data_IF_433084157707
#
_entry.id   IF_433084157707
#
_cell.length_a   1.000
_cell.length_b   1.000
_cell.length_c   1.000
_cell.angle_alpha   90.00
_cell.angle_beta   90.00
_cell.angle_gamma   90.00
#
_symmetry.space_group_name_H-M   'P 1'
#
loop_
_entity.id
_entity.type
_entity.pdbx_description
1 polymer ?
#
# COMPACT_ATOMS: atom_id res chain seq x y z
N UNK A 1 -9.05 21.81 3.55
CA UNK A 1 -9.73 21.46 4.50
C UNK A 1 -8.90 20.94 6.03
N UNK A 2 -7.77 20.16 5.73
CA UNK A 2 -7.20 19.81 6.80
C UNK A 2 -6.25 20.89 7.90
N UNK A 3 -6.20 21.49 6.95
CA UNK A 3 -5.06 23.24 7.68
C UNK A 3 -6.21 23.32 9.16
N UNK A 4 -7.13 24.02 8.18
CA UNK A 4 -8.19 24.65 9.31
C UNK A 4 -8.87 24.05 10.37
N UNK A 5 -8.65 22.22 9.87
CA UNK A 5 -9.29 22.07 11.38
C UNK A 5 -8.61 21.21 13.04
N UNK A 6 -7.02 21.86 11.85
CA UNK A 6 -5.75 21.67 13.43
C UNK A 6 -5.94 22.93 13.74
N UNK A 7 -6.35 24.45 13.13
CA UNK A 7 -6.13 25.62 13.84
C UNK A 7 -7.26 25.87 15.08
N UNK A 8 -8.61 25.37 14.63
CA UNK A 8 -9.62 25.52 15.07
C UNK A 8 -9.76 24.86 16.25
N UNK A 9 -9.46 23.26 16.28
CA UNK A 9 -8.95 22.33 17.53
C UNK A 9 -8.18 22.98 18.53
N UNK A 10 -6.85 23.84 18.17
CA UNK A 10 -5.83 24.29 18.84
C UNK A 10 -6.70 25.44 19.60
N UNK A 11 -7.43 26.16 19.43
CA UNK A 11 -8.04 27.38 19.53
C UNK A 11 -9.19 26.86 20.62
N UNK A 12 -9.74 25.63 20.37
CA UNK A 12 -10.76 25.47 21.55
C UNK A 12 -10.05 24.38 23.01
N UNK A 13 -8.70 24.09 22.49
CA UNK A 13 -8.15 24.02 23.33
C UNK A 13 -7.31 25.04 24.66
N UNK A 14 -7.18 25.96 24.03
CA UNK A 14 -6.72 27.30 24.96
C UNK A 14 -8.04 27.60 25.61
N UNK A 15 -8.98 27.75 25.20
CA UNK A 15 -10.22 28.06 25.77
C UNK A 15 -10.95 26.98 27.19
N UNK A 16 -10.30 25.80 27.37
CA UNK A 16 -10.81 24.90 28.24
C UNK A 16 -10.05 25.05 29.73
N UNK A 17 -8.81 25.65 30.00
CA UNK A 17 -8.50 25.87 30.77
C UNK A 17 -8.84 27.33 31.70
N UNK A 18 -8.84 27.35 32.81
CA UNK A 18 -9.15 28.43 33.88
C UNK A 18 -8.49 27.83 35.20
N UNK A 19 -7.75 29.45 35.20
CA UNK A 19 -6.94 29.47 36.91
C UNK A 19 -8.23 29.82 37.97
N UNK A 20 -8.03 29.27 39.13
CA UNK A 20 -8.92 29.45 40.27
C UNK A 20 -7.90 30.22 40.68
N UNK A 21 -8.75 31.22 41.69
CA UNK A 21 -8.50 32.42 42.33
C UNK A 21 -7.51 31.51 43.26
N UNK A 22 -7.26 30.81 43.62
CA UNK A 22 -6.17 29.45 44.82
C UNK A 22 -5.13 29.44 43.31
N UNK A 23 -4.71 30.14 42.28
CA UNK A 23 -3.99 28.97 41.24
C UNK A 23 -4.12 27.52 41.00
N UNK A 24 -4.91 26.76 41.53
CA UNK A 24 -5.07 26.01 40.70
C UNK A 24 -5.69 25.76 39.34
N UNK A 25 -5.74 24.86 38.30
CA UNK A 25 -5.73 24.89 37.09
C UNK A 25 -7.09 23.78 36.90
N UNK A 26 -8.34 24.70 36.54
CA UNK A 26 -9.28 23.62 36.43
C UNK A 26 -9.71 23.74 34.83
N UNK A 27 -10.52 22.70 35.04
CA UNK A 27 -11.42 22.55 33.59
C UNK A 27 -12.70 23.15 33.37
N UNK A 28 -12.49 24.39 32.60
CA UNK A 28 -13.92 24.58 32.36
C UNK A 28 -15.32 23.81 31.98
N UNK A 29 -16.30 24.30 32.85
CA UNK A 29 -17.55 23.42 31.88
C UNK A 29 -17.31 23.38 30.29
N UNK A 30 -17.12 24.35 30.02
CA UNK A 30 -16.48 24.42 28.23
C UNK A 30 -15.94 23.49 27.61
N UNK A 31 -14.58 23.18 28.22
CA UNK A 31 -13.51 21.55 28.99
C UNK A 31 -14.08 20.70 28.93
N UNK A 32 -15.16 20.50 29.87
CA UNK A 32 -15.77 19.29 29.61
C UNK A 32 -16.52 18.71 28.41
N UNK A 33 -17.55 19.83 27.85
CA UNK A 33 -17.99 19.12 26.52
C UNK A 33 -17.47 19.18 25.56
N UNK A 34 -16.06 19.53 25.55
CA UNK A 34 -14.75 19.20 23.92
C UNK A 34 -14.54 17.97 24.46
N UNK A 35 -14.04 17.65 26.12
CA UNK A 35 -13.67 16.34 26.18
C UNK A 35 -14.42 14.90 25.82
N UNK A 36 -15.93 15.25 26.40
CA UNK A 36 -17.12 14.46 26.07
C UNK A 36 -17.34 14.46 24.28
N UNK A 37 -17.08 15.69 23.66
CA UNK A 37 -17.43 15.51 22.24
C UNK A 37 -16.21 14.86 21.52
N UNK A 38 -15.06 14.82 22.26
CA UNK A 38 -13.83 14.46 21.70
C UNK A 38 -14.14 12.80 21.69
N UNK A 39 -14.50 12.02 22.66
CA UNK A 39 -14.83 10.44 22.89
C UNK A 39 -15.83 10.13 22.20
N UNK A 40 -17.75 10.56 21.84
CA UNK A 40 -17.85 10.45 21.28
C UNK A 40 -17.54 10.53 19.95
N UNK A 41 -16.40 11.49 19.17
CA UNK A 41 -16.22 11.33 17.84
C UNK A 41 -15.27 10.27 17.71
N UNK A 42 -14.47 9.54 18.81
CA UNK A 42 -13.82 8.51 18.47
C UNK A 42 -14.50 7.18 18.25
N UNK A 43 -15.30 7.38 19.16
CA UNK A 43 -16.79 5.76 19.52
C UNK A 43 -17.05 5.92 17.91
N UNK A 44 -17.72 7.14 17.09
CA UNK A 44 -18.73 7.12 16.16
C UNK A 44 -17.52 7.04 14.96
N UNK A 45 -16.21 6.83 15.04
CA UNK A 45 -15.20 6.86 14.19
C UNK A 45 -15.04 5.16 14.10
N UNK A 46 -14.92 4.50 15.41
CA UNK A 46 -14.78 3.59 15.37
C UNK A 46 -15.68 2.40 15.16
N UNK A 47 -16.97 3.14 15.42
CA UNK A 47 -18.15 2.51 14.57
C UNK A 47 -18.10 1.86 13.26
N UNK A 48 -18.19 3.51 12.26
CA UNK A 48 -18.39 3.85 10.78
C UNK A 48 -17.43 2.59 10.19
N UNK A 49 -15.91 2.85 10.76
CA UNK A 49 -14.94 1.81 10.06
C UNK A 49 -14.89 0.01 10.05
N UNK A 50 -15.69 -0.22 11.73
CA UNK A 50 -16.14 -1.28 11.39
C UNK A 50 -17.21 -1.55 10.61
N UNK A 51 -18.28 -0.89 10.14
CA UNK A 51 -19.50 -1.08 9.25
C UNK A 51 -18.83 -0.97 8.00
N UNK A 52 -18.06 -0.48 7.68
CA UNK A 52 -17.54 -0.16 6.07
C UNK A 52 -16.77 -1.96 6.19
N UNK A 53 -15.75 -2.19 7.42
CA UNK A 53 -15.27 -3.58 6.88
C UNK A 53 -16.19 -4.65 6.89
N UNK A 54 -17.27 -4.77 7.76
CA UNK A 54 -18.16 -5.89 7.72
C UNK A 54 -18.81 -5.88 6.05
N UNK A 55 -19.19 -4.43 5.56
CA UNK A 55 -19.50 -4.57 4.50
C UNK A 55 -19.00 -5.22 3.24
N UNK A 56 -17.52 -4.77 3.15
CA UNK A 56 -16.47 -5.35 2.46
C UNK A 56 -16.05 -6.24 2.46
N UNK A 57 -16.26 -6.76 3.73
CA UNK A 57 -16.00 -8.92 3.39
C UNK A 57 -17.28 -9.21 2.96
N UNK A 58 -19.11 -8.61 3.09
CA UNK A 58 -20.21 -9.25 3.15
C UNK A 58 -19.90 -9.07 1.65
N UNK A 59 -19.64 -8.13 0.73
CA UNK A 59 -19.64 -7.93 -0.70
C UNK A 59 -18.62 -8.82 -1.40
N UNK A 60 -18.06 -9.12 -0.63
CA UNK A 60 -16.35 -9.92 -1.46
C UNK A 60 -16.89 -11.62 -0.90
N UNK A 61 -18.06 -11.79 0.18
CA UNK A 61 -18.31 -13.14 0.23
C UNK A 61 -19.44 -13.20 -0.71
N UNK A 62 -20.48 -12.37 -1.11
CA UNK A 62 -21.35 -12.41 -2.15
C UNK A 62 -20.31 -12.54 -3.41
N UNK A 63 -19.69 -12.22 -3.69
CA UNK A 63 -18.69 -12.50 -4.95
C UNK A 63 -18.16 -13.81 -5.19
N UNK A 64 -18.05 -14.85 -4.01
CA UNK A 64 -17.56 -15.97 -3.56
C UNK A 64 -16.22 -15.62 -3.54
N UNK A 65 -15.73 -14.53 -2.68
CA UNK A 65 -14.08 -14.10 -2.67
C UNK A 65 -13.81 -13.62 -1.15
N UNK A 66 -12.79 -14.65 -0.59
CA UNK A 66 -12.31 -14.56 0.75
C UNK A 66 -11.32 -13.46 0.59
N UNK A 67 -11.15 -12.50 1.54
CA UNK A 67 -9.85 -11.77 2.03
C UNK A 67 -8.72 -12.56 1.81
N UNK A 68 -8.50 -13.95 2.19
CA UNK A 68 -7.41 -14.90 2.33
C UNK A 68 -6.72 -14.91 1.04
N UNK A 69 -7.98 -14.90 0.08
CA UNK A 69 -7.29 -15.31 -1.42
C UNK A 69 -6.33 -14.44 -2.18
N UNK A 70 -6.48 -13.39 -1.70
CA UNK A 70 -5.56 -11.81 -1.72
C UNK A 70 -4.18 -12.05 -0.96
N UNK A 71 -3.02 -11.67 -1.54
CA UNK A 71 -1.30 -11.82 -0.97
C UNK A 71 -1.03 -10.44 -1.23
N UNK A 72 -0.34 -9.85 -0.53
CA UNK A 72 0.31 -8.61 -0.25
C UNK A 72 1.89 -8.93 -1.50
N UNK A 73 1.72 -8.25 -2.58
CA UNK A 73 2.82 -7.85 -3.55
C UNK A 73 4.28 -6.79 -3.06
N UNK A 74 3.41 -5.78 -2.59
CA UNK A 74 4.26 -4.65 -2.40
C UNK A 74 3.67 -3.62 -3.21
N UNK A 75 4.24 -2.23 -3.24
CA UNK A 75 3.82 -1.68 -4.00
C UNK A 75 4.12 -1.28 -5.68
N UNK A 76 3.07 -0.88 -6.62
CA UNK A 76 3.63 -1.29 -8.01
C UNK A 76 3.98 0.05 -8.46
N UNK A 77 5.55 -0.20 -8.87
CA UNK A 77 5.90 1.35 -9.49
C UNK A 77 6.29 1.07 -11.13
N UNK A 78 5.77 0.47 -11.71
CA UNK A 78 5.51 0.19 -13.40
C UNK A 78 5.68 -0.69 -14.20
N UNK A 79 5.55 -0.89 -15.53
CA UNK A 79 5.98 -1.76 -16.41
C UNK A 79 4.97 -2.61 -17.14
N UNK A 80 3.69 -2.37 -16.34
CA UNK A 80 2.59 -3.03 -17.40
C UNK A 80 2.09 -2.35 -19.07
N UNK A 81 2.17 -2.62 -19.56
CA UNK A 81 1.26 -1.61 -20.55
C UNK A 81 -0.03 -0.97 -20.66
N UNK A 82 -0.70 -1.37 -19.88
CA UNK A 82 -1.97 -1.11 -19.76
C UNK A 82 -2.52 0.18 -18.53
N UNK A 83 -0.99 0.37 -17.75
CA UNK A 83 -1.79 0.92 -16.62
C UNK A 83 0.27 1.71 -15.82
N UNK A 84 -0.22 2.64 -15.99
CA UNK A 84 1.35 3.49 -15.55
C UNK A 84 0.66 4.41 -13.95
N UNK A 85 -0.10 3.79 -13.35
CA UNK A 85 -0.18 4.85 -12.57
C UNK A 85 0.57 4.20 -11.35
N UNK A 86 1.52 4.61 -10.51
CA UNK A 86 2.07 3.93 -8.82
C UNK A 86 0.90 3.61 -8.16
N UNK A 87 1.01 2.48 -7.85
CA UNK A 87 0.42 1.99 -6.72
C UNK A 87 0.84 1.45 -5.27
N UNK A 88 0.89 2.20 -4.13
CA UNK A 88 1.03 1.98 -3.03
C UNK A 88 0.93 0.59 -2.55
N UNK A 89 -0.35 -0.19 -2.28
CA UNK A 89 -0.31 -1.40 -2.32
C UNK A 89 -1.01 -2.35 -2.76
N UNK A 90 -0.59 -3.16 -3.73
CA UNK A 90 -0.34 -4.47 -4.61
C UNK A 90 -0.96 -5.90 -3.64
N UNK A 91 -1.60 -6.35 -3.97
CA UNK A 91 -2.16 -8.05 -3.95
C UNK A 91 -2.56 -8.37 -4.94
N UNK A 92 -1.61 -9.75 -4.93
CA UNK A 92 -2.40 -10.47 -6.37
C UNK A 92 -3.18 -11.48 -5.71
N UNK A 93 -4.28 -12.42 -6.87
CA UNK A 93 -5.02 -13.09 -6.71
C UNK A 93 -4.63 -13.97 -7.66
N UNK A 94 -5.06 -15.21 -7.16
CA UNK A 94 -4.73 -16.90 -8.07
C UNK A 94 -6.01 -16.65 -9.18
N UNK A 95 -6.17 -16.58 -10.34
CA UNK A 95 -7.60 -16.64 -11.27
C UNK A 95 -6.96 -17.47 -12.43
N UNK A 96 -6.50 -19.05 -11.80
CA UNK A 96 -6.47 -20.12 -12.35
C UNK A 96 -5.45 -20.27 -13.56
N UNK A 97 -5.53 -19.31 -14.71
CA UNK A 97 -4.74 -19.06 -16.14
C UNK A 97 -4.26 -17.68 -15.56
N UNK A 98 -4.14 -16.75 -14.80
CA UNK A 98 -3.84 -15.34 -14.94
C UNK A 98 -3.55 -15.06 -12.91
N UNK A 99 -2.56 -14.34 -13.22
CA UNK A 99 -2.69 -13.54 -11.75
C UNK A 99 -3.04 -12.24 -12.02
N UNK A 100 -4.11 -11.82 -11.02
CA UNK A 100 -4.69 -10.66 -11.17
C UNK A 100 -4.28 -9.47 -9.66
N UNK A 101 -4.05 -8.29 -10.14
CA UNK A 101 -3.56 -7.77 -9.55
C UNK A 101 -4.42 -6.37 -9.01
N UNK A 102 -4.28 -6.32 -7.56
CA UNK A 102 -5.66 -5.04 -7.28
C UNK A 102 -4.77 -4.18 -6.37
N UNK A 103 -5.37 -2.84 -6.61
CA UNK A 103 -5.02 -1.95 -5.43
C UNK A 103 -6.05 -2.20 -3.66
N UNK A 104 -5.66 -1.58 -2.95
CA UNK A 104 -5.40 -1.27 -1.58
C UNK A 104 -5.86 -0.29 -1.24
N UNK A 105 -6.61 0.72 -1.51
CA UNK A 105 -6.55 1.96 -0.68
C UNK A 105 -6.81 2.28 1.12
N UNK A 106 -7.77 1.14 1.54
CA UNK A 106 -7.21 1.32 2.95
C UNK A 106 -7.16 -0.47 2.75
N UNK A 107 -7.11 -0.76 4.21
CA UNK A 107 -7.22 -2.29 5.39
C UNK A 107 -8.46 -2.59 5.08
N UNK A 108 -9.11 -1.56 5.05
CA UNK A 108 -11.09 -2.19 5.03
C UNK A 108 -11.88 -1.72 3.73
N UNK A 109 -11.16 -1.17 2.74
CA UNK A 109 -11.77 -1.23 1.33
C UNK A 109 -12.07 -1.84 0.58
N UNK A 110 -12.89 -1.84 -0.24
CA UNK A 110 -12.83 -3.04 -1.10
C UNK A 110 -11.82 -2.97 -2.77
N UNK A 111 -11.07 -3.55 -2.76
CA UNK A 111 -9.86 -3.85 -3.68
C UNK A 111 -10.43 -3.76 -4.89
N UNK A 112 -9.47 -2.54 -5.64
CA UNK A 112 -9.99 -2.60 -7.01
C UNK A 112 -8.88 -3.17 -7.82
N UNK A 113 -9.95 -3.46 -8.96
CA UNK A 113 -8.78 -3.82 -10.03
C UNK A 113 -8.22 -3.32 -10.70
N UNK A 114 -6.46 -3.26 -11.19
CA UNK A 114 -5.54 -2.39 -11.55
C UNK A 114 -5.48 -3.57 -13.11
N UNK A 115 -5.12 -5.00 -13.24
CA UNK A 115 -4.60 -5.06 -14.40
C UNK A 115 -4.32 -6.87 -14.10
N UNK A 116 -4.00 -7.52 -15.50
CA UNK A 116 -3.36 -9.21 -14.92
C UNK A 116 -2.55 -9.45 -16.10
N UNK A 117 -1.97 -10.68 -15.51
CA UNK A 117 -0.83 -11.02 -16.36
C UNK A 117 -1.06 -12.75 -16.71
N UNK A 118 -1.19 -12.93 -17.68
CA UNK A 118 -1.77 -14.58 -18.21
C UNK A 118 -0.03 -15.42 -17.73
N UNK A 119 -0.74 -16.64 -16.94
CA UNK A 119 0.50 -17.35 -16.45
C UNK A 119 1.21 -17.75 -17.85
N UNK A 120 0.84 -18.38 -18.67
CA UNK A 120 1.38 -19.13 -19.82
C UNK A 120 3.00 -18.03 -20.25
N UNK A 121 2.27 -16.79 -20.19
CA UNK A 121 3.43 -15.55 -20.71
C UNK A 121 4.30 -14.83 -19.53
N UNK A 122 4.29 -15.40 -18.67
CA UNK A 122 5.40 -15.30 -17.44
C UNK A 122 6.28 -15.99 -17.94
N UNK A 123 7.75 -15.52 -18.54
CA UNK A 123 9.39 -15.53 -18.44
C UNK A 123 9.65 -15.93 -17.04
N UNK A 124 9.70 -15.00 -16.19
CA UNK A 124 10.45 -15.41 -14.97
C UNK A 124 9.86 -14.28 -14.05
N UNK A 125 10.25 -14.87 -12.74
CA UNK A 125 10.06 -14.11 -11.83
C UNK A 125 11.25 -14.15 -10.79
N UNK A 126 11.69 -12.65 -10.69
CA UNK A 126 13.54 -12.16 -10.23
C UNK A 126 13.01 -11.60 -8.84
N UNK A 127 13.71 -11.73 -8.17
CA UNK A 127 14.65 -10.65 -6.91
C UNK A 127 15.87 -9.54 -7.48
N UNK A 128 15.71 -8.22 -7.31
CA UNK A 128 16.82 -7.62 -7.37
C UNK A 128 16.69 -6.59 -5.76
N UNK A 129 18.05 -6.34 -5.63
CA UNK A 129 18.08 -5.55 -4.62
C UNK A 129 18.96 -3.92 -4.95
N UNK A 130 18.87 -3.11 -4.16
CA UNK A 130 19.66 -1.74 -4.17
C UNK A 130 20.94 -2.10 -4.97
N UNK A 131 21.45 -2.84 -4.72
CA UNK A 131 23.17 -2.58 -5.09
C UNK A 131 23.07 -3.50 -6.38
N UNK A 132 22.64 -4.56 -6.71
CA UNK A 132 22.06 -5.13 -8.35
C UNK A 132 22.04 -4.15 -8.93
N UNK A 133 21.18 -3.06 -8.75
CA UNK A 133 20.40 -1.72 -9.74
C UNK A 133 21.78 -0.67 -9.73
N UNK A 134 22.44 -0.01 -8.53
CA UNK A 134 23.73 1.04 -8.46
C UNK A 134 24.70 0.19 -9.14
N UNK A 135 24.99 -1.04 -9.47
CA UNK A 135 26.14 -1.84 -10.02
C UNK A 135 26.12 -1.62 -11.90
N UNK A 136 24.61 -1.61 -11.84
CA UNK A 136 24.11 -1.79 -13.72
C UNK A 136 23.99 -0.12 -14.16
N UNK A 137 23.41 0.51 -13.27
CA UNK A 137 23.57 1.90 -13.34
C UNK A 137 25.08 2.95 -13.54
N UNK A 138 25.78 2.12 -12.36
CA UNK A 138 27.08 2.94 -12.76
C UNK A 138 28.15 2.66 -14.04
N UNK A 139 27.99 1.06 -14.45
CA UNK A 139 27.90 0.52 -15.71
C UNK A 139 27.52 0.98 -17.02
N UNK A 140 27.07 2.39 -17.12
CA UNK A 140 26.54 3.24 -17.96
C UNK A 140 25.04 1.71 -18.62
N UNK A 141 24.63 0.81 -18.38
CA UNK A 141 23.97 0.36 -18.88
C UNK A 141 22.55 0.07 -18.17
N UNK A 142 22.10 2.12 -18.47
CA UNK A 142 20.72 2.36 -17.78
C UNK A 142 19.16 1.58 -18.60
N UNK A 143 19.54 1.00 -20.05
CA UNK A 143 18.54 0.50 -20.34
C UNK A 143 17.95 -0.65 -20.05
N UNK A 144 19.32 -1.67 -19.21
CA UNK A 144 19.22 -2.55 -18.60
C UNK A 144 18.76 -2.51 -17.46
N UNK A 145 18.14 -1.78 -16.55
CA UNK A 145 17.52 -0.93 -15.24
C UNK A 145 16.36 -0.85 -15.28
N UNK A 146 15.81 0.04 -17.12
CA UNK A 146 14.25 -0.03 -17.69
C UNK A 146 13.39 0.95 -16.58
N UNK A 147 12.47 0.44 -15.67
CA UNK A 147 11.76 1.03 -15.04
C UNK A 147 12.34 1.19 -13.39
N UNK A 148 13.13 0.27 -13.02
CA UNK A 148 13.95 0.12 -11.67
C UNK A 148 14.61 1.59 -11.69
N UNK A 149 15.23 1.99 -12.80
CA UNK A 149 16.02 3.52 -12.72
C UNK A 149 15.15 4.64 -12.21
N UNK A 150 13.71 4.47 -11.93
CA UNK A 150 13.05 5.33 -11.92
C UNK A 150 12.24 5.32 -10.13
N UNK A 151 11.97 3.83 -9.70
CA UNK A 151 12.17 3.45 -8.86
C UNK A 151 12.61 3.81 -7.91
N UNK A 152 14.46 3.78 -7.91
CA UNK A 152 15.58 3.79 -7.20
C UNK A 152 15.88 5.49 -7.05
N UNK A 153 15.55 5.96 -7.52
CA UNK A 153 15.84 7.70 -7.62
C UNK A 153 15.57 8.20 -6.97
N UNK A 154 14.24 7.68 -6.04
CA UNK A 154 13.47 8.16 -4.56
C UNK A 154 14.38 7.68 -3.71
N UNK A 155 14.46 6.74 -3.46
CA UNK A 155 14.85 6.15 -1.96
C UNK A 155 16.40 5.92 -1.72
N UNK A 156 16.93 6.69 -0.74
CA UNK A 156 18.13 6.17 0.01
C UNK A 156 18.94 5.96 1.55
N UNK A 157 17.67 5.88 1.86
CA UNK A 157 17.50 5.30 3.37
C UNK A 157 17.19 3.92 3.81
N UNK A 158 16.22 3.71 3.28
CA UNK A 158 15.74 2.05 3.13
C UNK A 158 16.57 1.46 2.71
N UNK A 159 16.30 -0.22 3.42
CA UNK A 159 16.45 -1.61 2.36
C UNK A 159 15.49 -2.00 1.50
N UNK A 160 15.63 -2.06 0.47
CA UNK A 160 14.93 -2.28 -0.80
C UNK A 160 14.98 -3.01 -1.45
N UNK A 161 13.82 -3.87 -2.02
CA UNK A 161 13.59 -5.08 -2.64
C UNK A 161 12.56 -5.14 -3.69
N UNK A 162 13.26 -4.84 -5.21
CA UNK A 162 12.74 -5.37 -5.91
C UNK A 162 11.86 -6.92 -6.76
N UNK A 163 10.89 -6.88 -6.70
CA UNK A 163 9.91 -7.73 -7.49
C UNK A 163 9.75 -7.73 -9.04
N UNK A 164 10.19 -8.66 -9.77
CA UNK A 164 10.06 -8.63 -11.38
C UNK A 164 9.57 -9.93 -11.54
N UNK A 165 8.46 -9.20 -12.43
CA UNK A 165 7.77 -10.35 -13.67
C UNK A 165 8.21 -9.84 -14.64
N UNK A 166 9.19 -11.05 -15.54
CA UNK A 166 9.17 -10.56 -17.01
C UNK A 166 8.09 -11.51 -17.98
N UNK A 167 7.40 -10.99 -18.77
CA UNK A 167 6.19 -11.83 -19.22
C UNK A 167 5.79 -11.21 -20.58
N UNK A 168 5.76 -11.50 -21.91
CA UNK A 168 5.28 -11.54 -23.15
C UNK A 168 3.70 -11.63 -23.14
N UNK A 169 3.15 -10.20 -23.95
CA UNK A 169 1.88 -10.22 -24.45
C UNK A 169 2.04 -10.82 -25.77
N UNK A 170 2.74 -11.49 -26.45
CA UNK A 170 3.09 -12.16 -27.71
C UNK A 170 3.64 -10.66 -28.79
N UNK A 171 3.86 -9.78 -28.60
CA UNK A 171 4.22 -8.57 -29.12
C UNK A 171 5.73 -7.96 -28.41
N UNK A 172 5.67 -7.33 -27.40
CA UNK A 172 6.60 -7.35 -26.35
C UNK A 172 6.49 -8.02 -25.70
N UNK A 173 8.41 -7.72 -25.00
CA UNK A 173 8.47 -8.15 -23.37
C UNK A 173 8.36 -6.78 -22.40
N UNK A 174 7.69 -7.06 -21.35
CA UNK A 174 7.44 -6.23 -20.49
C UNK A 174 8.08 -7.07 -18.91
N UNK A 175 8.54 -5.91 -18.24
CA UNK A 175 9.37 -6.29 -17.19
C UNK A 175 7.96 -5.23 -15.76
N UNK A 176 7.25 -6.05 -15.20
CA UNK A 176 6.55 -5.56 -14.03
C UNK A 176 6.80 -5.25 -12.88
N UNK A 177 6.98 -4.14 -12.81
CA UNK A 177 7.64 -4.02 -10.85
C UNK A 177 6.87 -3.86 -10.04
N UNK A 178 7.50 -4.61 -9.04
CA UNK A 178 7.34 -4.16 -7.57
C UNK A 178 8.35 -3.73 -6.59
N UNK A 179 7.63 -2.80 -5.82
CA UNK A 179 8.98 -2.99 -4.64
C UNK A 179 8.90 -2.84 -3.06
N UNK A 180 9.38 -3.91 -2.31
CA UNK A 180 9.57 -3.78 -1.32
C UNK A 180 10.64 -2.71 -0.19
N UNK A 181 10.13 -2.19 1.20
CA UNK A 181 10.79 -1.55 1.92
C UNK A 181 10.85 -1.56 3.10
N UNK A 182 11.65 -1.24 4.00
CA UNK A 182 12.15 -1.97 5.00
C UNK A 182 13.28 -3.00 5.69
N UNK A 183 13.33 -3.05 7.11
CA UNK A 183 14.15 -4.42 7.14
C UNK A 183 14.25 -5.79 6.63
N UNK A 184 12.72 -5.76 6.51
CA UNK A 184 12.13 -7.29 5.85
C UNK A 184 12.12 -7.31 4.42
N UNK A 185 12.53 -6.32 3.52
CA UNK A 185 12.10 -6.00 2.09
C UNK A 185 12.53 -7.14 1.28
N UNK A 186 13.69 -7.51 1.68
CA UNK A 186 13.78 -8.65 0.67
C UNK A 186 13.39 -10.23 0.91
N UNK A 187 12.78 -10.10 2.44
CA UNK A 187 12.75 -11.98 2.59
C UNK A 187 11.50 -11.65 2.35
N UNK A 188 10.32 -10.47 2.34
CA UNK A 188 8.64 -10.12 1.68
C UNK A 188 9.38 -10.53 0.47
N UNK A 189 10.14 -10.04 -0.50
CA UNK A 189 10.18 -9.85 -1.67
C UNK A 189 10.14 -11.44 -2.16
N UNK A 190 11.06 -11.97 -1.53
CA UNK A 190 11.24 -13.89 -1.11
C UNK A 190 10.11 -14.44 -1.35
N UNK A 191 9.51 -14.37 -0.07
CA UNK A 191 8.34 -15.29 0.12
C UNK A 191 7.50 -14.56 -1.15
N UNK A 192 7.45 -13.53 -1.57
CA UNK A 192 6.02 -13.20 -2.57
C UNK A 192 6.50 -13.89 -4.28
N UNK A 193 7.95 -13.94 -4.31
CA UNK A 193 8.47 -14.59 -5.31
C UNK A 193 7.66 -15.83 -5.43
N UNK A 194 8.68 -16.89 -4.52
CA UNK A 194 8.32 -18.19 -4.29
C UNK A 194 6.29 -18.64 -4.23
N UNK A 195 5.86 -17.60 -3.15
CA UNK A 195 4.45 -18.04 -3.60
C UNK A 195 4.05 -17.74 -5.25
N UNK A 196 4.44 -17.23 -5.70
CA UNK A 196 4.10 -16.40 -7.24
C UNK A 196 4.22 -18.09 -7.90
N UNK A 197 6.18 -18.22 -7.97
CA UNK A 197 6.21 -19.14 -8.68
C UNK A 197 5.46 -20.67 -8.34
N UNK A 198 4.85 -20.46 -7.57
CA UNK A 198 4.18 -21.80 -7.10
C UNK A 198 2.69 -21.45 -7.64
N UNK A 199 2.44 -20.53 -8.32
CA UNK A 199 1.10 -20.53 -9.06
C UNK A 199 0.90 -20.77 -10.80
N UNK A 200 2.32 -20.32 -10.86
CA UNK A 200 2.78 -20.29 -12.27
C UNK A 200 3.16 -22.06 -13.11
N UNK A 201 3.88 -22.26 -11.87
CA UNK A 201 4.54 -24.20 -12.28
C UNK A 201 3.43 -25.36 -11.45
#
# INVERSE_FOLDING_TARGET
>A
MKKYFILFAFAVALSSCTVKDNGDLAVSDFGWVVIIFSVFMFIFLGISGSKEEKKTKESLLKQGLRVSNFRAVGKFVGGHPKYDKEVLRVSVRDDSNKLSFYEHLSTISMPSFCFDIQKDNIKSITIEDSSSIEKKITLGRVLLVGVFAFAWRKKKIKEVAFLVIEWSDGRFDHSTVFVNEGKSAMEEANATRNYLIKLIG
#
